data_IF_905485362219
#
_entry.id   IF_905485362219
#
_cell.length_a   1.000
_cell.length_b   1.000
_cell.length_c   1.000
_cell.angle_alpha   90.00
_cell.angle_beta   90.00
_cell.angle_gamma   90.00
#
_symmetry.space_group_name_H-M   'P 1'
#
loop_
_entity.id
_entity.type
_entity.pdbx_description
1 polymer ?
#
# COMPACT_ATOMS: atom_id res chain seq x y z
N UNK A 1 -0.20 39.07 -18.70
CA UNK A 1 -0.68 39.12 -17.31
C UNK A 1 -0.77 37.54 -16.67
N UNK A 2 -0.20 37.45 -15.72
CA UNK A 2 -0.12 36.06 -15.20
C UNK A 2 -1.43 35.52 -14.58
N UNK A 3 -1.89 34.84 -15.45
CA UNK A 3 -3.11 34.02 -14.92
C UNK A 3 -3.07 32.99 -13.41
N UNK A 4 -3.19 33.63 -12.29
CA UNK A 4 -2.96 32.91 -11.27
C UNK A 4 -3.85 31.68 -11.49
N UNK A 5 -3.42 30.51 -11.31
CA UNK A 5 -4.30 28.89 -11.37
C UNK A 5 -4.54 28.76 -10.27
N UNK A 6 -5.88 28.38 -10.15
CA UNK A 6 -7.03 27.54 -8.99
C UNK A 6 -6.26 26.43 -8.49
N UNK A 7 -6.31 26.47 -7.38
CA UNK A 7 -4.93 25.40 -6.54
C UNK A 7 -6.69 24.54 -5.69
N UNK A 8 -6.79 23.57 -5.77
CA UNK A 8 -8.10 23.04 -4.54
C UNK A 8 -6.61 21.85 -3.97
N UNK A 9 -6.37 21.83 -2.54
CA UNK A 9 -5.81 20.87 -2.11
C UNK A 9 -7.21 19.95 -1.09
N UNK A 10 -6.88 18.24 -1.29
CA UNK A 10 -7.31 17.59 0.01
C UNK A 10 -7.23 16.70 -0.02
N UNK A 11 -7.46 15.98 1.25
CA UNK A 11 -6.79 15.00 1.68
C UNK A 11 -8.06 14.16 2.63
N UNK A 12 -7.71 13.48 3.15
CA UNK A 12 -8.59 11.87 3.55
C UNK A 12 -9.58 12.39 4.63
N UNK A 13 -8.77 13.38 5.56
CA UNK A 13 -9.42 14.36 7.12
C UNK A 13 -10.26 15.06 6.87
N UNK A 14 -10.45 16.11 5.42
CA UNK A 14 -10.46 17.24 5.25
C UNK A 14 -12.13 17.69 5.56
N UNK A 15 -12.02 18.65 6.25
CA UNK A 15 -13.05 19.11 6.69
C UNK A 15 -14.26 18.91 5.82
N UNK A 16 -15.53 19.02 6.00
CA UNK A 16 -16.34 19.01 5.43
C UNK A 16 -16.92 20.65 5.14
N UNK A 17 -16.96 21.44 5.95
CA UNK A 17 -17.22 22.56 5.99
C UNK A 17 -16.94 23.74 5.44
N UNK A 18 -15.45 23.85 5.08
CA UNK A 18 -14.96 25.21 4.58
C UNK A 18 -15.49 25.34 3.19
N UNK A 19 -15.84 26.53 2.69
CA UNK A 19 -16.04 26.37 0.87
C UNK A 19 -14.82 26.68 0.64
N UNK A 20 -15.13 26.45 -1.08
CA UNK A 20 -13.70 26.23 -1.79
C UNK A 20 -13.33 27.52 -1.74
N UNK A 21 -12.34 27.42 -1.74
CA UNK A 21 -10.78 28.83 -1.56
C UNK A 21 -10.72 29.12 -0.28
N UNK A 22 -11.78 28.28 0.85
CA UNK A 22 -10.72 28.88 2.34
C UNK A 22 -10.30 27.54 2.88
N UNK A 23 -10.18 26.78 1.97
CA UNK A 23 -9.34 25.89 2.92
C UNK A 23 -7.89 25.49 3.16
N UNK A 24 -7.25 24.77 3.69
CA UNK A 24 -5.58 25.18 3.66
C UNK A 24 -4.98 24.51 2.53
N UNK A 25 -4.16 25.89 2.06
CA UNK A 25 -3.38 25.41 0.83
C UNK A 25 -4.72 25.91 -0.62
N UNK A 26 -5.15 26.39 -0.62
CA UNK A 26 -6.16 26.43 -1.63
C UNK A 26 -6.38 27.74 -1.97
N UNK A 27 -5.87 27.88 -3.32
CA UNK A 27 -5.73 29.36 -4.16
C UNK A 27 -6.86 29.71 -4.88
N UNK A 28 -7.52 30.37 -5.26
CA UNK A 28 -8.23 30.86 -6.26
C UNK A 28 -8.55 32.27 -6.69
N UNK A 29 -8.44 31.91 -8.00
CA UNK A 29 -9.44 33.55 -8.74
C UNK A 29 -10.57 34.10 -8.29
N UNK A 30 -11.42 33.53 -8.35
CA UNK A 30 -12.13 33.89 -8.07
C UNK A 30 -13.58 32.46 -7.38
N UNK A 31 -13.89 33.28 -6.33
CA UNK A 31 -14.96 31.68 -5.23
C UNK A 31 -15.96 31.59 -6.19
N UNK A 32 -16.79 32.69 -7.02
CA UNK A 32 -17.91 32.18 -7.73
C UNK A 32 -17.86 31.33 -8.95
N UNK A 33 -16.72 30.72 -9.40
CA UNK A 33 -16.67 29.63 -10.66
C UNK A 33 -16.90 28.55 -9.77
N UNK A 34 -16.99 28.29 -8.44
CA UNK A 34 -16.98 27.02 -7.90
C UNK A 34 -18.42 26.84 -7.05
N UNK A 35 -19.19 27.83 -7.35
CA UNK A 35 -20.26 27.86 -6.59
C UNK A 35 -20.64 26.20 -6.33
N UNK A 36 -21.09 25.40 -7.67
CA UNK A 36 -21.35 24.16 -7.86
C UNK A 36 -20.79 23.44 -6.63
N UNK A 37 -19.56 23.49 -6.73
CA UNK A 37 -18.40 22.85 -5.54
C UNK A 37 -19.22 22.45 -4.09
N UNK A 38 -19.81 24.22 -3.88
CA UNK A 38 -21.03 23.93 -2.98
C UNK A 38 -21.97 23.14 -2.32
N UNK A 39 -22.69 22.84 -3.25
CA UNK A 39 -23.65 21.88 -3.27
C UNK A 39 -23.56 20.39 -2.58
N UNK A 40 -22.02 20.34 -2.90
CA UNK A 40 -21.77 19.13 -2.31
C UNK A 40 -20.44 18.78 -1.12
N UNK A 41 -21.33 18.30 -0.07
CA UNK A 41 -21.51 18.47 1.63
C UNK A 41 -19.52 17.30 1.38
N UNK A 42 -18.29 17.90 1.68
CA UNK A 42 -17.61 16.71 1.90
C UNK A 42 -16.61 16.70 0.83
N UNK A 43 -16.94 17.72 -0.75
CA UNK A 43 -16.61 17.32 -1.64
C UNK A 43 -14.78 16.96 -1.94
N UNK A 44 -13.60 17.39 -0.79
CA UNK A 44 -12.74 17.36 -0.43
C UNK A 44 -12.19 15.81 -0.71
N UNK A 45 -13.04 14.92 0.28
CA UNK A 45 -12.90 14.02 0.77
C UNK A 45 -13.61 12.93 -0.08
N UNK A 46 -14.77 13.63 -1.03
CA UNK A 46 -14.92 12.52 -2.79
C UNK A 46 -14.17 12.56 -3.14
N UNK A 47 -13.01 13.48 -3.41
CA UNK A 47 -11.54 13.26 -4.25
C UNK A 47 -10.86 12.56 -4.09
N UNK A 48 -10.36 11.73 -2.65
CA UNK A 48 -9.66 10.52 -2.26
C UNK A 48 -9.92 9.43 -2.38
N UNK A 49 -9.13 8.43 -2.34
CA UNK A 49 -9.43 7.00 -2.72
C UNK A 49 -10.11 6.68 -1.59
N UNK A 50 -9.65 7.18 -0.68
CA UNK A 50 -10.55 6.08 1.16
C UNK A 50 -11.97 6.90 1.20
N UNK A 51 -12.68 8.15 0.68
CA UNK A 51 -13.89 8.04 0.47
C UNK A 51 -14.74 6.88 -0.09
N UNK A 52 -16.33 7.05 0.98
CA UNK A 52 -17.44 5.59 0.34
C UNK A 52 -18.32 6.22 -0.60
N UNK A 53 -17.77 5.91 -1.92
CA UNK A 53 -18.28 6.06 -2.94
C UNK A 53 -18.33 4.97 -4.09
N UNK A 54 -19.49 4.39 -3.38
CA UNK A 54 -19.49 2.83 -4.25
C UNK A 54 -19.21 2.62 -5.86
N UNK A 55 -18.77 1.83 -6.69
CA UNK A 55 -18.74 1.78 -7.71
C UNK A 55 -18.79 0.44 -8.10
N UNK A 56 -18.32 0.42 -9.48
CA UNK A 56 -18.44 -1.33 -10.33
C UNK A 56 -16.82 -1.27 -10.67
N UNK A 57 -16.04 -2.18 -10.85
CA UNK A 57 -14.93 -1.96 -11.43
C UNK A 57 -14.48 -3.76 -11.56
N UNK A 58 -14.03 -4.08 -12.73
CA UNK A 58 -13.74 -5.59 -13.08
C UNK A 58 -15.33 -6.46 -12.33
N UNK A 59 -16.45 -6.22 -12.74
CA UNK A 59 -17.76 -6.86 -12.28
C UNK A 59 -17.67 -7.14 -11.18
N UNK A 60 -16.69 -6.46 -10.23
CA UNK A 60 -16.99 -6.44 -8.45
C UNK A 60 -17.30 -5.01 -8.24
N UNK A 61 -18.52 -4.96 -7.52
CA UNK A 61 -19.30 -3.82 -6.61
C UNK A 61 -17.71 -3.70 -4.98
N UNK A 62 -17.25 -2.08 -5.32
CA UNK A 62 -16.36 -1.50 -4.11
C UNK A 62 -17.01 -0.72 -3.91
N UNK A 63 -17.03 -0.36 -2.14
CA UNK A 63 -17.25 0.78 -1.34
C UNK A 63 -16.12 1.83 -1.57
N UNK A 64 -14.92 1.67 -1.84
CA UNK A 64 -13.80 2.78 -1.66
C UNK A 64 -13.19 2.20 -2.89
N UNK A 65 -12.20 3.49 -3.62
CA UNK A 65 -11.58 3.30 -4.40
C UNK A 65 -9.89 2.66 -3.90
N UNK A 66 -9.71 2.83 -2.47
CA UNK A 66 -9.06 2.15 -1.49
C UNK A 66 -8.87 0.79 -1.81
N UNK A 67 -9.76 -0.04 -1.55
CA UNK A 67 -9.75 -1.14 -1.76
C UNK A 67 -9.22 -2.20 -2.80
N UNK A 68 -10.30 -1.10 -3.64
CA UNK A 68 -10.02 -1.52 -5.16
C UNK A 68 -8.32 -1.82 -5.18
N UNK A 69 -7.88 -0.09 -5.26
CA UNK A 69 -6.48 -0.25 -5.29
C UNK A 69 -5.61 -1.51 -4.98
N UNK A 70 -5.40 -2.08 -3.95
CA UNK A 70 -5.00 -3.30 -3.60
C UNK A 70 -5.21 -4.71 -5.01
N UNK A 71 -6.19 -4.46 -5.84
CA UNK A 71 -5.83 -5.36 -6.89
C UNK A 71 -5.86 -5.05 -8.68
N UNK A 72 -5.23 -3.34 -8.38
CA UNK A 72 -5.39 -2.87 -9.44
C UNK A 72 -4.74 -1.35 -9.76
N UNK A 73 -4.90 -1.38 -10.83
CA UNK A 73 -3.84 0.28 -11.28
C UNK A 73 -4.27 1.73 -10.61
N UNK A 74 -3.87 2.72 -10.27
CA UNK A 74 -4.55 3.57 -9.95
C UNK A 74 -5.43 4.22 -11.34
N UNK A 75 -5.19 4.36 -12.03
CA UNK A 75 -5.88 5.16 -13.05
C UNK A 75 -7.25 4.48 -13.87
N UNK A 76 -7.25 3.45 -13.90
CA UNK A 76 -8.51 2.35 -14.11
C UNK A 76 -9.36 2.55 -13.03
N UNK A 77 -8.72 2.13 -11.64
CA UNK A 77 -9.82 2.23 -10.34
C UNK A 77 -9.99 3.27 -10.53
N UNK A 78 -9.43 4.77 -10.38
CA UNK A 78 -10.27 5.84 -10.45
C UNK A 78 -11.10 6.04 -11.28
N UNK A 79 -10.56 5.83 -12.63
CA UNK A 79 -11.45 6.09 -13.59
C UNK A 79 -12.68 5.76 -13.59
N UNK A 80 -13.04 4.26 -13.05
CA UNK A 80 -14.24 3.61 -12.60
C UNK A 80 -15.10 3.92 -11.74
N UNK A 81 -14.13 4.46 -10.50
CA UNK A 81 -14.87 5.26 -9.57
C UNK A 81 -15.52 6.58 -10.24
N UNK A 82 -14.84 7.60 -10.33
CA UNK A 82 -15.15 8.62 -11.17
C UNK A 82 -16.32 8.82 -12.52
N UNK A 83 -16.98 7.44 -12.95
CA UNK A 83 -17.25 7.74 -14.29
C UNK A 83 -19.10 6.60 -13.51
N UNK A 84 -18.66 5.17 -12.72
CA UNK A 84 -19.53 4.95 -12.02
C UNK A 84 -20.07 5.58 -10.96
N UNK A 85 -19.81 6.04 -10.22
CA UNK A 85 -20.47 6.97 -9.15
C UNK A 85 -20.89 8.47 -9.64
N UNK A 86 -22.20 8.78 -9.80
CA UNK A 86 -22.30 9.82 -10.49
C UNK A 86 -22.51 11.40 -9.55
N UNK A 87 -22.26 10.88 -7.96
CA UNK A 87 -22.24 11.80 -7.34
C UNK A 87 -20.42 12.32 -7.52
N UNK A 88 -19.53 11.22 -6.88
CA UNK A 88 -18.53 11.41 -7.17
C UNK A 88 -18.07 12.02 -8.73
N UNK A 89 -18.65 11.84 -9.40
CA UNK A 89 -18.46 12.67 -11.05
C UNK A 89 -18.78 14.20 -10.94
N UNK A 90 -20.17 14.33 -10.50
CA UNK A 90 -20.40 15.68 -10.54
C UNK A 90 -19.55 16.34 -9.09
N UNK A 91 -18.77 16.00 -8.19
CA UNK A 91 -17.90 16.61 -8.12
C UNK A 91 -16.86 17.10 -8.43
N UNK A 92 -16.47 16.23 -9.31
CA UNK A 92 -15.03 16.00 -10.44
C UNK A 92 -15.28 16.99 -11.24
N UNK A 93 -15.61 16.99 -11.54
CA UNK A 93 -16.63 17.99 -12.93
C UNK A 93 -16.19 19.80 -12.57
N UNK A 94 -17.31 19.88 -11.34
CA UNK A 94 -17.41 20.76 -10.58
C UNK A 94 -16.29 21.82 -10.22
N UNK A 95 -15.07 20.72 -9.81
CA UNK A 95 -13.91 21.65 -9.98
C UNK A 95 -12.89 22.28 -10.91
N UNK A 96 -13.60 22.30 -12.36
CA UNK A 96 -13.73 23.04 -13.20
C UNK A 96 -12.19 22.85 -14.15
N UNK A 97 -11.43 23.91 -14.28
CA UNK A 97 -9.89 23.92 -14.54
C UNK A 97 -9.09 23.84 -13.43
N UNK A 98 -9.40 23.59 -12.47
CA UNK A 98 -8.68 23.77 -11.17
C UNK A 98 -7.81 22.87 -11.29
N UNK A 99 -6.15 22.92 -10.59
CA UNK A 99 -5.45 21.58 -10.06
C UNK A 99 -5.66 21.22 -8.81
N UNK A 100 -5.58 19.87 -8.90
CA UNK A 100 -6.01 18.91 -7.76
C UNK A 100 -4.68 18.51 -7.00
N UNK A 101 -4.78 18.91 -5.70
CA UNK A 101 -3.35 18.45 -4.83
C UNK A 101 -4.00 17.43 -3.51
N UNK A 102 -3.33 16.35 -4.11
CA UNK A 102 -3.39 15.32 -2.77
C UNK A 102 -1.97 15.65 -1.62
N UNK A 103 -2.71 15.76 -0.36
CA UNK A 103 -2.25 16.25 0.90
C UNK A 103 -1.88 14.97 1.86
N UNK A 104 -0.34 14.66 1.95
CA UNK A 104 -0.33 13.44 2.48
C UNK A 104 0.89 13.55 3.82
N UNK A 105 0.30 13.73 5.47
CA UNK A 105 1.67 13.97 6.26
C UNK A 105 2.51 15.20 5.94
N UNK A 106 2.28 16.32 5.90
CA UNK A 106 3.07 17.51 5.41
C UNK A 106 3.72 17.24 4.00
N UNK A 107 3.55 16.56 3.13
CA UNK A 107 3.51 16.63 1.80
C UNK A 107 3.03 16.66 0.86
N UNK A 108 2.49 17.41 -0.33
CA UNK A 108 1.15 17.32 -1.37
C UNK A 108 2.05 17.49 -2.50
N UNK A 109 1.41 16.35 -3.59
CA UNK A 109 1.23 15.85 -4.54
C UNK A 109 0.14 16.37 -5.60
N UNK A 110 0.37 16.72 -6.73
CA UNK A 110 -0.31 17.08 -7.91
C UNK A 110 -0.88 15.94 -8.57
N UNK A 111 -2.07 15.62 -8.71
CA UNK A 111 -2.87 14.66 -8.70
C UNK A 111 -3.44 15.01 -10.45
N UNK A 112 -2.44 15.01 -11.34
CA UNK A 112 -2.78 14.93 -12.66
C UNK A 112 -3.81 14.51 -13.45
N UNK A 113 -3.79 12.87 -12.87
CA UNK A 113 -4.49 11.71 -13.56
C UNK A 113 -5.86 12.13 -13.19
N UNK A 114 -6.47 12.85 -11.91
CA UNK A 114 -7.68 13.29 -11.55
C UNK A 114 -8.12 14.60 -12.86
N UNK A 115 -7.04 15.41 -13.17
CA UNK A 115 -7.40 16.51 -14.19
C UNK A 115 -7.68 15.93 -15.42
N UNK A 116 -7.06 14.85 -15.76
CA UNK A 116 -7.25 13.75 -17.44
C UNK A 116 -8.65 12.92 -16.75
N UNK A 117 -8.70 12.13 -16.02
CA UNK A 117 -10.39 11.76 -15.97
C UNK A 117 -11.57 13.01 -15.91
N UNK A 118 -11.41 13.84 -15.39
CA UNK A 118 -12.19 15.31 -15.50
C UNK A 118 -12.30 15.78 -16.91
N UNK A 119 -11.17 15.69 -17.58
CA UNK A 119 -11.08 16.28 -19.22
C UNK A 119 -11.39 15.07 -20.20
N UNK A 120 -11.03 13.70 -19.84
CA UNK A 120 -12.11 12.51 -20.15
C UNK A 120 -13.47 12.57 -20.54
N UNK A 121 -13.55 12.66 -18.89
CA UNK A 121 -15.65 12.64 -18.63
C UNK A 121 -15.94 13.93 -19.77
N UNK A 122 -15.14 15.13 -19.51
CA UNK A 122 -16.03 16.21 -20.94
C UNK A 122 -15.93 16.04 -21.82
N UNK A 123 -15.39 15.43 -21.99
CA UNK A 123 -14.90 14.81 -23.85
C UNK A 123 -16.11 14.09 -24.33
N UNK A 124 -16.00 13.27 -23.49
CA UNK A 124 -17.29 11.89 -23.76
C UNK A 124 -18.88 12.88 -23.69
N UNK A 125 -19.10 13.67 -22.93
CA UNK A 125 -20.40 14.38 -22.36
C UNK A 125 -20.57 15.10 -23.72
N UNK A 126 -19.35 15.80 -24.28
CA UNK A 126 -19.40 17.03 -25.32
C UNK A 126 -19.75 15.79 -26.75
N UNK A 127 -18.76 14.53 -27.13
CA UNK A 127 -19.46 13.64 -28.31
C UNK A 127 -20.85 12.73 -28.42
N UNK A 128 -21.92 12.99 -26.77
CA UNK A 128 -23.37 12.72 -26.75
C UNK A 128 -23.71 13.93 -27.19
N UNK A 129 -23.32 15.28 -27.06
CA UNK A 129 -24.44 16.26 -27.37
C UNK A 129 -24.59 16.61 -28.89
N UNK A 130 -23.89 16.65 -29.59
CA UNK A 130 -23.89 17.12 -31.21
C UNK A 130 -24.41 15.93 -31.95
N UNK A 131 -25.19 14.83 -31.79
CA UNK A 131 -25.95 13.67 -32.54
C UNK A 131 -27.46 13.09 -31.71
N UNK A 132 -27.74 14.70 -31.82
CA UNK A 132 -29.64 14.78 -32.21
C UNK A 132 -29.61 16.48 -32.69
N UNK A 133 -29.88 15.77 -33.96
CA UNK A 133 -30.94 17.21 -34.55
C UNK A 133 -31.02 16.30 -36.24
N UNK A 134 -32.37 15.58 -36.11
CA UNK A 134 -33.00 15.81 -37.16
C UNK A 134 -34.35 14.79 -37.36
N UNK A 135 -35.47 14.93 -36.79
CA UNK A 135 -36.89 14.46 -36.64
C UNK A 135 -37.17 13.67 -37.95
N UNK A 136 -37.82 12.13 -37.49
CA UNK A 136 -38.94 12.03 -38.97
C UNK A 136 -39.72 11.13 -38.05
N UNK A 137 -41.12 11.54 -38.40
CA UNK A 137 -42.58 11.02 -37.83
C UNK A 137 -42.44 9.54 -37.99
N UNK A 138 -43.99 9.09 -37.41
CA UNK A 138 -44.54 7.68 -37.64
C UNK A 138 -44.77 6.24 -38.40
N UNK A 139 -44.40 5.46 -38.43
CA UNK A 139 -45.79 4.51 -38.27
C UNK A 139 -46.20 3.24 -37.63
N UNK A 140 -47.32 3.45 -37.20
CA UNK A 140 -47.89 2.49 -36.29
C UNK A 140 -47.57 1.07 -36.96
N UNK A 141 -47.58 -0.14 -36.32
CA UNK A 141 -48.51 -1.19 -36.01
C UNK A 141 -48.30 -2.29 -34.69
N UNK A 142 -49.58 -2.42 -34.81
CA UNK A 142 -50.21 -3.09 -33.61
C UNK A 142 -50.02 -4.79 -33.46
N UNK A 143 -50.06 -5.34 -32.70
CA UNK A 143 -50.38 -6.53 -32.10
C UNK A 143 -50.06 -6.71 -30.77
N UNK A 144 -50.94 -6.65 -29.58
CA UNK A 144 -51.81 -7.67 -29.08
C UNK A 144 -51.56 -8.72 -28.11
N UNK A 145 -51.43 -8.98 -27.32
CA UNK A 145 -52.01 -9.59 -26.32
C UNK A 145 -51.43 -10.87 -25.54
N UNK A 146 -50.94 -11.04 -24.40
CA UNK A 146 -51.31 -11.47 -23.47
C UNK A 146 -51.36 -11.55 -21.98
N UNK A 147 -52.16 -11.37 -20.98
CA UNK A 147 -52.56 -11.70 -19.90
C UNK A 147 -52.08 -12.94 -19.07
N UNK A 148 -51.95 -12.69 -17.99
CA UNK A 148 -51.75 -13.59 -16.55
C UNK A 148 -51.44 -12.69 -15.72
N UNK A 149 -52.11 -12.27 -15.02
CA UNK A 149 -52.76 -12.48 -13.23
C UNK A 149 -51.83 -13.45 -12.84
N UNK A 150 -52.06 -12.95 -11.24
CA UNK A 150 -52.39 -12.36 -10.40
C UNK A 150 -51.62 -12.22 -9.14
N UNK A 151 -51.28 -11.40 -7.85
CA UNK A 151 -51.56 -11.78 -6.51
C UNK A 151 -49.94 -12.31 -5.81
N UNK A 152 -49.55 -11.34 -5.08
CA UNK A 152 -49.70 -11.66 -3.35
C UNK A 152 -48.38 -11.23 -3.08
N UNK A 153 -48.62 -9.71 -2.01
CA UNK A 153 -47.16 -9.76 -1.03
C UNK A 153 -47.78 -10.96 0.08
N UNK A 154 -46.61 -11.55 0.52
CA UNK A 154 -46.93 -10.65 2.26
C UNK A 154 -45.48 -9.69 2.90
N UNK A 155 -45.83 -8.48 3.76
CA UNK A 155 -45.18 -8.12 5.48
C UNK A 155 -44.19 -8.98 5.47
N UNK A 156 -43.06 -8.10 5.54
CA UNK A 156 -42.24 -6.92 6.61
C UNK A 156 -42.74 -7.77 8.15
N UNK A 157 -41.55 -8.16 8.68
CA UNK A 157 -41.71 -8.19 10.10
C UNK A 157 -40.25 -7.85 11.09
N UNK A 158 -40.30 -7.18 11.36
CA UNK A 158 -38.76 -6.35 11.83
C UNK A 158 -38.28 -7.62 13.23
N UNK A 159 -36.90 -7.76 13.14
CA UNK A 159 -36.77 -7.88 14.55
C UNK A 159 -35.44 -7.65 15.11
N UNK A 160 -35.12 -7.66 15.99
CA UNK A 160 -33.54 -6.58 17.14
C UNK A 160 -32.72 -7.49 17.14
N UNK A 161 -31.66 -6.60 17.20
CA UNK A 161 -30.48 -7.03 18.42
C UNK A 161 -30.55 -7.75 19.00
N UNK A 162 -29.32 -8.73 19.36
CA UNK A 162 -28.70 -8.89 20.69
C UNK A 162 -27.13 -9.94 20.67
N UNK A 163 -26.67 -9.14 21.19
CA UNK A 163 -24.86 -9.69 21.35
C UNK A 163 -24.57 -10.71 21.90
N UNK A 164 -23.48 -11.49 21.60
CA UNK A 164 -23.05 -12.57 22.42
C UNK A 164 -21.91 -12.98 22.35
N UNK A 165 -20.53 -12.94 23.03
CA UNK A 165 -18.96 -13.05 22.91
C UNK A 165 -18.83 -14.65 22.96
N UNK A 166 -18.57 -15.43 21.61
CA UNK A 166 -17.97 -16.34 22.02
C UNK A 166 -16.40 -16.59 21.43
N UNK A 167 -15.52 -16.57 22.09
CA UNK A 167 -14.14 -16.91 22.25
C UNK A 167 -13.59 -18.18 21.12
N UNK A 168 -13.03 -17.63 20.33
CA UNK A 168 -12.41 -18.39 19.50
C UNK A 168 -10.64 -18.66 19.53
N UNK A 169 -11.02 -20.22 20.34
CA UNK A 169 -9.07 -20.73 20.10
C UNK A 169 -8.75 -21.47 19.03
N UNK A 170 -7.71 -21.04 18.34
CA UNK A 170 -7.30 -21.90 17.18
C UNK A 170 -6.26 -23.11 17.80
N UNK A 171 -6.48 -24.21 17.28
CA UNK A 171 -5.41 -25.44 17.64
C UNK A 171 -4.63 -25.17 16.55
N UNK A 172 -3.46 -25.92 17.51
CA UNK A 172 -1.72 -26.17 17.30
C UNK A 172 -1.78 -27.48 16.08
N UNK A 173 -1.21 -26.92 15.05
CA UNK A 173 -0.82 -28.19 14.02
C UNK A 173 0.49 -27.66 13.12
N UNK A 174 1.86 -28.70 13.57
CA UNK A 174 3.21 -28.54 13.60
C UNK A 174 4.21 -28.02 12.40
N UNK A 175 4.71 -26.82 12.33
CA UNK A 175 5.65 -26.59 11.48
C UNK A 175 6.40 -25.27 12.09
N UNK A 176 7.26 -25.30 12.52
CA UNK A 176 8.24 -24.44 13.49
C UNK A 176 9.64 -24.24 12.57
N UNK A 177 9.64 -22.91 12.38
CA UNK A 177 10.92 -22.43 11.68
C UNK A 177 11.87 -21.77 13.18
N UNK A 178 12.51 -22.63 13.82
CA UNK A 178 13.33 -21.92 14.87
C UNK A 178 14.32 -21.29 14.30
N UNK A 179 14.71 -19.86 14.44
CA UNK A 179 15.84 -19.00 14.00
C UNK A 179 16.72 -19.28 15.46
N UNK A 180 17.99 -19.15 14.82
CA UNK A 180 19.35 -18.59 15.83
C UNK A 180 18.82 -17.44 16.42
N UNK A 181 19.16 -17.57 17.84
CA UNK A 181 19.61 -16.04 18.31
C UNK A 181 20.54 -15.49 18.01
N UNK A 182 20.90 -14.00 18.13
CA UNK A 182 21.48 -13.18 17.38
C UNK A 182 22.52 -13.19 18.66
N UNK A 183 23.85 -13.78 18.56
CA UNK A 183 24.82 -13.10 19.88
C UNK A 183 25.66 -12.61 19.04
N UNK A 184 25.57 -11.31 19.60
CA UNK A 184 26.30 -10.15 19.25
C UNK A 184 26.39 -9.68 21.08
N UNK A 185 26.96 -10.33 21.72
CA UNK A 185 28.52 -9.56 23.13
C UNK A 185 28.80 -10.55 23.87
N UNK A 186 30.38 -10.37 23.06
CA UNK A 186 31.00 -10.31 24.37
C UNK A 186 32.64 -10.06 23.07
N UNK A 187 33.15 -9.41 24.06
CA UNK A 187 35.32 -9.29 24.00
C UNK A 187 35.91 -9.37 23.21
N UNK A 188 37.00 -8.81 22.91
CA UNK A 188 38.25 -8.79 22.35
C UNK A 188 38.95 -10.09 22.54
N UNK A 189 39.65 -10.56 21.80
CA UNK A 189 40.66 -12.03 21.68
C UNK A 189 39.56 -13.13 21.88
N UNK A 190 40.50 -13.69 20.22
CA UNK A 190 41.01 -14.89 20.07
C UNK A 190 40.77 -14.79 18.40
N UNK A 191 42.39 -15.23 17.86
CA UNK A 191 42.61 -15.19 16.57
C UNK A 191 42.56 -16.44 15.62
N UNK A 192 40.91 -16.49 15.58
CA UNK A 192 40.27 -17.56 14.45
C UNK A 192 40.76 -17.32 13.37
N UNK A 193 41.36 -18.21 12.76
CA UNK A 193 42.18 -18.06 11.14
C UNK A 193 40.59 -18.39 10.53
N UNK A 194 40.09 -16.96 9.40
CA UNK A 194 39.41 -17.43 8.95
C UNK A 194 39.38 -17.87 7.73
N UNK A 195 38.90 -18.94 7.11
CA UNK A 195 39.80 -19.32 5.60
C UNK A 195 39.12 -18.34 4.94
N UNK A 196 40.19 -17.56 3.89
CA UNK A 196 39.96 -16.99 2.68
C UNK A 196 39.24 -17.26 1.71
N UNK A 197 37.77 -17.95 1.72
CA UNK A 197 37.71 -18.23 0.82
C UNK A 197 35.78 -17.45 0.48
N UNK A 198 35.72 -16.23 0.07
CA UNK A 198 34.64 -15.79 -0.99
C UNK A 198 34.57 -14.72 -1.43
N UNK A 199 35.68 -13.85 -0.79
CA UNK A 199 35.43 -12.40 -1.53
C UNK A 199 35.78 -11.92 -3.09
N UNK A 200 35.93 -13.19 -3.61
CA UNK A 200 35.57 -13.25 -4.86
C UNK A 200 34.19 -13.29 -5.87
N UNK A 201 33.11 -13.53 -4.57
CA UNK A 201 31.71 -13.80 -5.08
C UNK A 201 30.56 -12.03 -4.80
N UNK A 202 31.10 -11.12 -4.52
CA UNK A 202 30.28 -9.88 -4.28
C UNK A 202 30.36 -9.22 -5.29
N UNK A 203 29.02 -8.47 -5.78
CA UNK A 203 29.28 -7.72 -6.93
C UNK A 203 29.57 -6.31 -6.68
N UNK A 204 30.08 -5.53 -5.54
CA UNK A 204 30.71 -4.87 -4.63
C UNK A 204 32.66 -5.39 -4.22
N UNK A 205 33.38 -4.75 -4.92
CA UNK A 205 34.69 -4.90 -4.69
C UNK A 205 35.11 -3.75 -4.51
N UNK A 206 36.43 -3.42 -3.39
CA UNK A 206 37.42 -2.75 -3.22
C UNK A 206 38.73 -3.01 -3.27
N UNK A 207 39.98 -1.91 -3.27
CA UNK A 207 40.87 -1.77 -3.67
C UNK A 207 41.67 -2.16 -2.85
N UNK A 208 42.77 -3.37 -2.76
CA UNK A 208 43.48 -3.43 -1.85
C UNK A 208 44.56 -2.69 -1.41
N UNK A 209 45.07 -1.74 -2.40
CA UNK A 209 45.77 -0.60 -2.12
C UNK A 209 45.51 0.81 -1.23
N UNK A 210 44.31 0.95 -1.42
CA UNK A 210 43.80 1.92 -0.49
C UNK A 210 42.14 2.23 -0.39
N UNK A 211 40.96 1.04 -0.40
CA UNK A 211 39.79 0.52 -0.23
C UNK A 211 39.25 1.42 -0.45
N UNK A 212 39.49 1.91 -2.08
CA UNK A 212 38.04 2.72 -2.98
C UNK A 212 37.94 1.72 -3.95
N UNK A 213 36.36 2.04 -3.90
CA UNK A 213 35.44 1.29 -5.18
C UNK A 213 36.34 1.14 -6.48
N UNK A 214 36.36 -0.17 -6.85
CA UNK A 214 36.65 -0.71 -8.05
C UNK A 214 35.63 -0.82 -8.66
N UNK A 215 35.64 0.32 -10.25
CA UNK A 215 34.92 0.75 -11.24
C UNK A 215 35.08 -0.88 -12.34
N UNK A 216 33.82 -1.26 -12.94
CA UNK A 216 34.03 -2.07 -14.01
C UNK A 216 34.35 -1.62 -15.87
N UNK A 217 35.43 -2.27 -16.29
CA UNK A 217 36.04 -1.65 -17.61
C UNK A 217 36.05 -2.86 -18.40
N UNK A 218 35.38 -2.56 -19.49
CA UNK A 218 35.59 -3.93 -20.50
C UNK A 218 37.09 -3.47 -21.40
N UNK A 219 37.93 -4.33 -22.05
CA UNK A 219 39.19 -3.73 -22.51
C UNK A 219 38.78 -5.36 -23.76
N UNK A 220 39.23 -3.95 -24.97
CA UNK A 220 39.56 -4.80 -26.37
C UNK A 220 38.71 -5.29 -27.04
N UNK A 221 39.52 -6.13 -28.17
CA UNK A 221 37.90 -6.85 -29.08
C UNK A 221 37.97 -7.94 -28.52
N UNK A 222 38.57 -8.62 -27.18
CA UNK A 222 38.90 -9.72 -26.41
C UNK A 222 37.56 -9.82 -25.37
N UNK A 223 37.18 -8.99 -25.19
CA UNK A 223 36.03 -8.63 -24.13
C UNK A 223 36.60 -9.21 -22.77
N UNK A 224 37.40 -8.84 -22.42
CA UNK A 224 37.61 -9.23 -20.86
C UNK A 224 37.28 -8.05 -20.24
N UNK A 225 36.66 -8.62 -18.74
CA UNK A 225 35.89 -7.75 -17.98
C UNK A 225 37.04 -7.50 -16.86
N UNK A 226 37.48 -6.46 -16.79
CA UNK A 226 38.15 -5.93 -15.67
C UNK A 226 37.74 -4.47 -14.74
N UNK A 227 38.35 -4.86 -13.16
CA UNK A 227 37.86 -3.98 -12.10
C UNK A 227 39.11 -3.31 -11.97
N UNK A 228 38.91 -1.32 -12.04
CA UNK A 228 39.88 -0.57 -12.13
C UNK A 228 39.65 0.28 -10.90
N UNK A 229 40.44 0.28 -10.15
CA UNK A 229 40.75 1.84 -9.04
C UNK A 229 40.85 3.22 -9.68
N UNK A 230 39.82 3.81 -9.88
CA UNK A 230 40.32 5.32 -10.02
C UNK A 230 41.59 6.15 -9.46
N UNK A 231 41.52 5.71 -8.28
CA UNK A 231 42.11 6.65 -7.28
C UNK A 231 43.82 6.05 -7.39
N UNK A 232 44.07 4.57 -7.76
CA UNK A 232 45.02 4.27 -7.57
C UNK A 232 45.82 3.55 -8.83
N UNK A 233 45.17 3.24 -9.86
CA UNK A 233 45.04 2.45 -11.19
C UNK A 233 45.23 0.83 -10.86
N UNK A 234 45.25 0.20 -9.65
CA UNK A 234 45.09 -0.96 -9.22
C UNK A 234 44.21 -1.68 -10.04
N UNK A 235 44.55 -2.68 -10.94
CA UNK A 235 43.39 -3.76 -11.65
C UNK A 235 43.48 -4.79 -11.51
N UNK A 236 42.36 -5.79 -11.11
CA UNK A 236 41.57 -6.86 -11.38
C UNK A 236 40.74 -7.63 -12.19
N UNK A 237 42.22 -8.05 -12.88
CA UNK A 237 40.97 -8.96 -14.04
C UNK A 237 40.13 -10.32 -13.62
N UNK A 238 39.08 -10.76 -14.20
CA UNK A 238 38.27 -11.78 -14.11
C UNK A 238 37.97 -12.48 -15.02
N UNK A 239 39.67 -13.16 -15.17
CA UNK A 239 39.34 -14.43 -16.15
C UNK A 239 38.36 -15.68 -16.82
N UNK A 240 37.35 -15.45 -15.17
CA UNK A 240 36.59 -16.68 -15.08
C UNK A 240 35.21 -16.67 -15.18
N UNK A 241 34.94 -15.41 -15.45
CA UNK A 241 33.61 -14.85 -15.69
C UNK A 241 33.21 -14.88 -14.05
N UNK A 242 32.39 -13.65 -13.67
CA UNK A 242 32.27 -13.18 -12.85
C UNK A 242 30.69 -12.42 -13.03
N UNK A 243 29.56 -12.52 -11.39
CA UNK A 243 28.75 -12.02 -11.38
C UNK A 243 28.84 -10.55 -11.31
N UNK A 244 28.13 -9.76 -12.23
CA UNK A 244 28.32 -8.21 -12.18
C UNK A 244 27.24 -7.88 -11.64
N UNK A 245 25.70 -8.19 -11.34
CA UNK A 245 25.09 -7.46 -10.88
C UNK A 245 23.74 -9.10 -10.85
N UNK A 246 23.19 -8.85 -9.94
CA UNK A 246 22.02 -9.84 -9.34
C UNK A 246 21.31 -8.90 -8.62
N UNK A 247 19.65 -9.54 -8.98
CA UNK A 247 18.78 -8.12 -8.50
C UNK A 247 17.44 -9.77 -7.78
N UNK A 248 17.77 -9.43 -6.65
CA UNK A 248 16.82 -10.20 -6.51
C UNK A 248 15.39 -9.56 -6.04
N UNK A 249 14.29 -9.49 -6.57
CA UNK A 249 13.12 -8.84 -5.99
C UNK A 249 12.39 -9.90 -5.69
N UNK A 250 12.67 -9.97 -3.86
CA UNK A 250 11.78 -10.50 -2.92
C UNK A 250 10.40 -9.43 -3.09
N UNK A 251 8.91 -10.07 -3.24
CA UNK A 251 8.30 -9.32 -2.61
C UNK A 251 8.47 -8.75 -1.31
N UNK A 252 8.36 -7.82 -0.65
CA UNK A 252 8.01 -7.50 0.58
C UNK A 252 7.75 -8.12 1.62
N UNK A 253 7.25 -9.48 1.62
CA UNK A 253 6.48 -10.20 2.41
C UNK A 253 7.54 -10.56 3.76
N UNK A 254 8.67 -10.88 3.47
CA UNK A 254 9.85 -10.38 4.47
C UNK A 254 10.69 -10.11 5.26
N UNK A 255 10.33 -8.75 5.37
CA UNK A 255 10.83 -7.62 6.14
C UNK A 255 10.70 -7.61 7.96
N UNK A 256 9.79 -8.59 7.94
CA UNK A 256 9.67 -8.89 9.37
C UNK A 256 10.72 -8.76 10.26
N UNK A 257 11.75 -9.28 9.75
CA UNK A 257 13.08 -9.32 10.82
C UNK A 257 14.16 -8.37 11.15
N UNK A 258 14.09 -7.35 9.91
CA UNK A 258 14.79 -6.31 10.11
C UNK A 258 14.43 -5.27 11.78
N UNK A 259 13.28 -5.41 11.70
CA UNK A 259 12.62 -4.50 12.65
C UNK A 259 13.04 -5.07 14.23
N UNK A 260 13.45 -5.66 14.45
CA UNK A 260 13.89 -6.92 15.82
C UNK A 260 15.32 -6.10 16.15
N UNK A 261 15.65 -5.73 17.18
CA UNK A 261 16.99 -5.34 17.66
C UNK A 261 17.11 -5.93 19.51
N UNK A 262 18.41 -5.91 19.84
CA UNK A 262 18.53 -6.38 21.18
C UNK A 262 17.98 -5.55 22.33
N UNK A 263 17.13 -4.09 22.04
CA UNK A 263 16.38 -3.15 22.96
C UNK A 263 15.53 -3.64 22.67
N UNK A 264 14.44 -4.36 21.66
CA UNK A 264 13.12 -4.24 21.28
C UNK A 264 12.48 -4.79 23.05
N UNK A 265 13.15 -6.14 23.34
CA UNK A 265 12.44 -6.31 24.95
C UNK A 265 12.75 -5.54 26.21
N UNK A 266 13.25 -4.56 25.91
CA UNK A 266 13.17 -3.44 27.23
C UNK A 266 12.13 -2.45 27.01
N UNK A 267 11.34 -2.39 26.26
CA UNK A 267 10.76 -1.43 25.58
C UNK A 267 9.61 -1.67 26.28
N UNK A 268 8.94 -1.12 27.56
CA UNK A 268 7.66 -1.35 28.26
C UNK A 268 6.70 -1.24 27.51
N UNK A 269 6.62 -0.49 26.21
CA UNK A 269 5.34 -0.27 25.76
C UNK A 269 5.15 -1.26 24.85
N UNK A 270 6.17 -2.41 24.44
CA UNK A 270 5.58 -3.01 23.56
C UNK A 270 4.13 -4.19 24.55
N UNK A 271 3.18 -4.76 23.20
CA UNK A 271 2.37 -5.28 23.62
C UNK A 271 2.72 -6.51 24.21
N UNK A 272 2.38 -7.09 25.83
CA UNK A 272 2.87 -8.24 26.17
C UNK A 272 1.96 -9.47 26.21
N UNK A 273 2.04 -10.95 26.24
CA UNK A 273 0.49 -11.97 26.25
C UNK A 273 1.27 -12.50 27.86
N UNK A 274 0.36 -12.50 28.35
CA UNK A 274 0.84 -12.75 29.67
C UNK A 274 -0.10 -14.01 29.56
N UNK A 275 0.86 -15.45 30.23
CA UNK A 275 0.03 -16.71 30.35
C UNK A 275 -1.13 -16.98 29.35
N UNK A 276 -1.06 -16.23 27.79
CA UNK A 276 -2.04 -16.73 27.34
C UNK A 276 -1.31 -18.13 25.96
N UNK A 277 0.15 -17.98 26.00
CA UNK A 277 0.54 -18.81 24.90
C UNK A 277 1.87 -19.22 25.54
N UNK A 278 2.38 -20.62 25.14
CA UNK A 278 3.40 -21.42 25.92
C UNK A 278 4.78 -20.67 24.80
N UNK A 279 5.94 -20.64 25.49
CA UNK A 279 7.00 -20.47 24.93
C UNK A 279 7.44 -21.82 23.89
N UNK A 280 7.88 -21.45 22.72
CA UNK A 280 7.79 -22.77 21.74
C UNK A 280 9.45 -23.14 22.15
N UNK A 281 10.42 -22.72 22.76
CA UNK A 281 11.36 -23.50 23.44
C UNK A 281 11.14 -24.00 24.89
N UNK A 282 11.27 -25.44 24.68
CA UNK A 282 10.64 -26.36 25.76
C UNK A 282 12.09 -26.45 26.62
N UNK A 283 13.25 -25.79 26.46
CA UNK A 283 14.28 -25.72 27.66
C UNK A 283 13.71 -24.43 28.08
N UNK A 284 12.54 -23.40 28.00
CA UNK A 284 12.52 -22.32 28.81
C UNK A 284 11.59 -22.76 29.86
N UNK A 285 11.72 -22.04 31.14
CA UNK A 285 10.69 -22.18 31.96
C UNK A 285 9.29 -21.92 31.98
N UNK A 286 8.75 -21.28 30.91
CA UNK A 286 7.72 -20.79 30.85
C UNK A 286 7.07 -21.82 29.62
N UNK A 287 7.55 -23.25 29.19
CA UNK A 287 7.12 -23.87 28.64
C UNK A 287 6.35 -24.96 29.24
N UNK A 288 6.85 -24.92 30.87
CA UNK A 288 6.25 -26.05 31.69
C UNK A 288 4.87 -25.47 32.30
N UNK A 289 4.68 -26.55 32.69
CA UNK A 289 2.50 -26.53 32.70
C UNK A 289 2.70 -25.54 34.45
N UNK A 290 2.43 -24.63 34.65
CA UNK A 290 2.07 -23.88 35.79
C UNK A 290 2.87 -22.74 36.30
N UNK A 291 3.99 -22.70 35.10
CA UNK A 291 4.73 -21.77 34.80
C UNK A 291 3.99 -20.45 34.41
N UNK A 292 3.93 -18.88 34.55
CA UNK A 292 3.98 -17.72 34.23
C UNK A 292 4.55 -17.61 32.71
N UNK A 293 3.89 -17.34 31.76
CA UNK A 293 4.77 -17.03 30.16
C UNK A 293 4.36 -15.40 29.83
N UNK A 294 5.85 -15.13 29.54
CA UNK A 294 5.52 -13.33 28.97
C UNK A 294 6.45 -13.47 27.80
N UNK A 295 5.67 -13.27 26.87
CA UNK A 295 5.56 -13.10 25.23
C UNK A 295 5.46 -11.82 24.80
N UNK A 296 6.40 -11.17 24.28
CA UNK A 296 6.11 -9.79 23.51
C UNK A 296 5.45 -10.34 22.02
N UNK A 297 4.62 -9.35 21.42
CA UNK A 297 4.63 -9.69 20.16
C UNK A 297 4.37 -8.17 19.11
N UNK A 298 4.72 -8.26 18.19
CA UNK A 298 4.43 -7.68 17.37
C UNK A 298 4.20 -7.97 16.19
N UNK A 299 3.17 -6.86 14.94
CA UNK A 299 3.08 -6.83 13.85
C UNK A 299 3.23 -6.43 12.80
N UNK A 300 4.44 -7.40 12.27
CA UNK A 300 5.03 -6.67 10.51
C UNK A 300 4.19 -6.73 9.61
N UNK A 301 3.39 -7.37 9.55
CA UNK A 301 2.18 -7.79 7.94
C UNK A 301 0.72 -7.26 8.50
N UNK A 302 0.28 -6.31 7.51
CA UNK A 302 -0.94 -5.75 8.43
C UNK A 302 -2.28 -6.55 7.50
N UNK A 303 -1.86 -7.10 6.46
CA UNK A 303 -3.01 -7.53 5.73
C UNK A 303 -2.86 -9.03 5.81
N UNK A 304 -1.74 -9.77 5.99
CA UNK A 304 -2.02 -11.19 6.12
C UNK A 304 -2.08 -11.63 7.77
N UNK A 305 -2.03 -10.53 9.02
CA UNK A 305 -2.28 -10.27 10.08
C UNK A 305 -0.95 -10.95 10.55
N UNK A 306 0.05 -11.14 10.10
CA UNK A 306 1.35 -11.91 10.46
C UNK A 306 1.95 -10.89 12.10
N UNK A 307 2.37 -11.95 12.65
CA UNK A 307 3.12 -11.46 13.77
C UNK A 307 4.54 -12.40 13.79
N UNK A 308 5.52 -11.69 15.26
CA UNK A 308 6.97 -11.85 15.64
C UNK A 308 6.22 -11.93 17.14
N UNK A 309 6.92 -13.53 17.85
CA UNK A 309 6.59 -13.29 19.20
C UNK A 309 7.92 -13.56 19.60
N UNK A 310 8.40 -12.95 20.70
CA UNK A 310 9.46 -12.74 21.54
C UNK A 310 9.19 -13.43 23.40
N UNK A 311 9.93 -14.67 23.32
CA UNK A 311 9.70 -15.08 24.80
C UNK A 311 10.57 -13.65 26.09
N UNK A 312 10.40 -13.19 26.67
CA UNK A 312 10.65 -12.26 27.60
C UNK A 312 11.66 -12.96 28.71
N UNK A 313 11.81 -14.40 28.59
CA UNK A 313 12.36 -15.36 29.89
C UNK A 313 13.46 -15.85 28.81
N UNK A 314 13.91 -16.20 27.93
CA UNK A 314 14.66 -17.08 26.95
C UNK A 314 14.86 -16.49 25.82
N UNK A 315 14.64 -15.62 25.25
CA UNK A 315 14.52 -14.49 24.30
C UNK A 315 13.85 -15.31 23.26
N UNK A 316 13.33 -16.57 23.06
CA UNK A 316 13.39 -17.08 22.07
C UNK A 316 12.36 -16.67 21.01
N UNK A 317 12.06 -16.40 19.88
CA UNK A 317 12.24 -15.55 18.55
C UNK A 317 11.34 -16.51 17.49
N UNK A 318 9.92 -16.51 17.14
CA UNK A 318 9.01 -16.97 16.10
C UNK A 318 8.07 -15.92 15.69
N UNK A 319 7.35 -16.81 14.22
CA UNK A 319 6.67 -15.91 13.87
C UNK A 319 5.21 -16.63 13.87
N UNK A 320 4.16 -15.91 13.47
CA UNK A 320 2.55 -16.74 13.14
C UNK A 320 2.92 -17.94 11.90
N UNK A 321 2.49 -18.88 12.12
CA UNK A 321 2.80 -19.65 10.73
C UNK A 321 1.31 -19.11 9.93
N UNK A 322 1.96 -19.55 8.07
CA UNK A 322 1.08 -18.63 7.63
C UNK A 322 -0.01 -19.49 7.02
#
# INVERSE_FOLDING_TARGET
MSTMTDVFQFYSSSAATPAPGKGNGESLSSTETYKELRKHLGWRRTLTHSAETPFTWNGIEWKTAEDALKKGELREVLTAKFQGNEEAKAVLLATGSAQLWYGVKGTKERWDILEDIREGIKRNIGSTTEMEVVPKQNKSKKNTSKKVTASASPKQEQEQEQASEESFVPEAGDTVTVMPANVRSMGVEEKAEVQEVDSKKSAIRFCTVCDNYLYLQVEGEKQVLQRICRNCGFRDTEDQGGLVSEMHIEQRAAEGYTLINEFTLKDKRLPHLYNTMKCINDKCPSALPGKESDIVYIKYDIENLRYIYMCYICQATWRSRR
#
